data_IF_958763752666
#
_entry.id   IF_958763752666
#
_cell.length_a   1.000
_cell.length_b   1.000
_cell.length_c   1.000
_cell.angle_alpha   90.00
_cell.angle_beta   90.00
_cell.angle_gamma   90.00
#
_symmetry.space_group_name_H-M   'P 1'
#
loop_
_entity.id
_entity.type
_entity.pdbx_description
1 polymer ?
#
# COMPACT_ATOMS: atom_id res chain seq x y z
N UNK A 1 -40.76 1.77 -66.68
CA UNK A 1 -39.93 1.55 -65.67
C UNK A 1 -38.81 2.35 -65.05
N UNK A 2 -39.18 3.13 -64.53
CA UNK A 2 -37.99 3.86 -63.47
C UNK A 2 -37.51 3.26 -62.41
N UNK A 3 -36.42 3.21 -62.31
CA UNK A 3 -35.32 2.88 -61.24
C UNK A 3 -35.60 3.50 -60.37
N UNK A 4 -35.58 3.11 -58.62
CA UNK A 4 -35.31 3.99 -57.76
C UNK A 4 -34.27 4.01 -57.52
N UNK A 5 -33.65 5.78 -56.70
CA UNK A 5 -32.17 6.08 -56.56
C UNK A 5 -32.30 5.73 -54.82
N UNK A 6 -31.37 4.97 -54.99
CA UNK A 6 -31.01 4.57 -53.24
C UNK A 6 -30.66 6.37 -52.75
N UNK A 7 -31.03 6.49 -51.78
CA UNK A 7 -30.61 7.62 -50.83
C UNK A 7 -29.32 7.22 -50.10
N UNK A 8 -28.27 7.21 -50.42
CA UNK A 8 -26.90 7.12 -49.46
C UNK A 8 -27.43 7.90 -48.02
N UNK A 9 -27.60 7.48 -47.23
CA UNK A 9 -28.23 7.79 -45.58
C UNK A 9 -26.69 8.03 -44.98
N UNK A 10 -25.78 9.12 -45.36
CA UNK A 10 -24.53 9.35 -44.51
C UNK A 10 -25.06 9.57 -43.12
N UNK A 11 -24.77 8.72 -42.44
CA UNK A 11 -24.89 8.87 -41.00
C UNK A 11 -24.00 10.01 -40.63
N UNK A 12 -24.52 10.94 -40.10
CA UNK A 12 -24.18 12.23 -39.49
C UNK A 12 -23.36 11.40 -38.27
N UNK A 13 -22.17 11.94 -38.02
CA UNK A 13 -21.53 11.14 -36.61
C UNK A 13 -21.49 12.52 -35.90
N UNK A 14 -22.81 12.03 -35.14
CA UNK A 14 -22.87 13.03 -33.67
C UNK A 14 -21.86 12.86 -32.65
N UNK A 15 -21.19 13.83 -32.32
CA UNK A 15 -20.14 13.99 -31.22
C UNK A 15 -20.67 13.45 -30.12
N UNK A 16 -20.23 12.08 -29.45
CA UNK A 16 -20.77 11.94 -28.20
C UNK A 16 -20.74 12.88 -27.53
N UNK A 17 -22.07 12.77 -26.60
CA UNK A 17 -21.80 14.16 -25.74
C UNK A 17 -20.54 14.10 -24.69
N UNK A 18 -19.77 15.08 -23.92
CA UNK A 18 -18.97 14.66 -23.29
C UNK A 18 -19.61 13.93 -21.96
N UNK A 19 -18.19 13.15 -21.77
CA UNK A 19 -18.31 12.63 -20.31
C UNK A 19 -18.73 13.23 -19.13
N UNK A 20 -19.01 12.52 -18.29
CA UNK A 20 -19.81 13.89 -17.28
C UNK A 20 -18.62 14.18 -16.66
N UNK A 21 -17.47 13.97 -16.39
CA UNK A 21 -16.31 14.11 -15.73
C UNK A 21 -16.26 15.39 -16.54
N UNK A 22 -15.97 15.34 -17.88
CA UNK A 22 -15.32 16.31 -18.99
C UNK A 22 -16.40 17.47 -18.68
N UNK A 23 -17.76 17.79 -18.27
CA UNK A 23 -18.41 18.61 -17.88
C UNK A 23 -18.05 19.20 -16.58
N UNK A 24 -18.37 18.17 -15.50
CA UNK A 24 -18.55 18.67 -14.20
C UNK A 24 -17.08 18.89 -13.20
N UNK A 25 -15.90 18.55 -14.38
CA UNK A 25 -14.49 18.92 -13.32
C UNK A 25 -13.98 20.58 -14.07
N UNK A 26 -14.76 21.39 -13.20
CA UNK A 26 -14.42 22.80 -14.15
C UNK A 26 -13.43 23.39 -13.41
N UNK A 27 -12.84 23.00 -12.46
CA UNK A 27 -11.64 23.51 -11.25
C UNK A 27 -10.76 23.81 -12.08
N UNK A 28 -9.52 25.02 -12.03
CA UNK A 28 -8.60 24.73 -12.14
C UNK A 28 -7.56 23.76 -11.94
N UNK A 29 -6.71 23.00 -12.64
CA UNK A 29 -5.98 22.24 -12.19
C UNK A 29 -6.32 20.83 -12.04
N UNK A 30 -7.99 20.62 -12.28
CA UNK A 30 -8.25 19.68 -11.87
C UNK A 30 -8.59 18.67 -13.66
N UNK A 31 -8.34 17.77 -13.99
CA UNK A 31 -8.97 16.80 -15.09
C UNK A 31 -9.63 15.71 -15.09
N UNK A 32 -10.58 15.45 -15.96
CA UNK A 32 -11.55 13.72 -15.94
C UNK A 32 -10.29 12.98 -16.03
N UNK A 33 -10.90 11.90 -15.68
CA UNK A 33 -10.31 10.44 -15.50
C UNK A 33 -9.78 10.66 -16.28
N UNK A 34 -8.12 9.71 -16.99
CA UNK A 34 -7.15 10.01 -18.24
C UNK A 34 -7.24 11.08 -18.43
N UNK A 35 -7.47 12.05 -18.06
CA UNK A 35 -6.87 13.44 -18.65
C UNK A 35 -5.50 13.70 -18.37
N UNK A 36 -4.91 14.56 -18.62
CA UNK A 36 -2.99 14.96 -19.27
C UNK A 36 -3.11 16.26 -19.72
N UNK A 37 -1.82 16.86 -19.83
CA UNK A 37 -1.88 18.13 -20.31
C UNK A 37 -0.83 17.88 -21.93
N UNK A 38 -1.28 19.13 -22.46
CA UNK A 38 -0.88 19.04 -23.67
C UNK A 38 0.31 19.19 -24.02
N UNK A 39 1.74 19.14 -22.91
CA UNK A 39 2.81 18.56 -23.19
C UNK A 39 3.65 17.42 -22.66
N UNK A 40 2.50 16.56 -22.51
CA UNK A 40 2.11 15.10 -22.08
C UNK A 40 3.44 14.04 -22.77
N UNK A 41 3.94 13.54 -22.34
CA UNK A 41 4.37 11.78 -23.09
C UNK A 41 3.30 11.57 -24.05
N UNK A 42 3.74 11.27 -25.26
CA UNK A 42 2.88 10.99 -26.42
C UNK A 42 2.40 9.15 -25.80
N UNK A 43 3.26 8.54 -25.49
CA UNK A 43 2.54 7.36 -24.80
C UNK A 43 1.46 7.48 -23.56
N UNK A 44 1.22 8.48 -22.94
CA UNK A 44 -0.50 8.75 -22.69
C UNK A 44 -1.71 8.95 -23.21
N UNK A 45 -1.25 8.94 -24.31
CA UNK A 45 -2.23 8.79 -25.54
C UNK A 45 -3.00 6.93 -25.33
N UNK A 46 -1.82 6.13 -25.32
CA UNK A 46 -2.26 4.86 -25.02
C UNK A 46 -2.56 4.62 -23.98
N UNK A 47 -2.26 4.99 -22.82
CA UNK A 47 -2.64 4.58 -21.69
C UNK A 47 -3.79 5.65 -20.83
N UNK A 48 -4.17 6.94 -21.34
CA UNK A 48 -5.35 7.61 -20.99
C UNK A 48 -6.41 6.66 -21.04
N UNK A 49 -7.30 5.94 -22.22
CA UNK A 49 -8.50 4.60 -22.96
C UNK A 49 -8.22 4.07 -21.03
N UNK A 50 -7.44 3.64 -20.67
CA UNK A 50 -6.97 2.66 -19.67
C UNK A 50 -7.60 3.11 -18.50
N UNK A 51 -6.96 4.51 -17.97
CA UNK A 51 -7.58 5.27 -16.73
C UNK A 51 -9.02 5.33 -17.24
N UNK A 52 -9.38 6.10 -18.36
CA UNK A 52 -11.13 6.52 -18.38
C UNK A 52 -11.86 5.01 -18.55
N UNK A 53 -11.11 3.72 -18.28
CA UNK A 53 -12.02 2.46 -18.41
C UNK A 53 -12.44 1.99 -17.09
N UNK A 54 -11.61 3.12 -16.04
CA UNK A 54 -12.09 3.20 -14.47
C UNK A 54 -13.21 3.98 -13.93
N UNK A 55 -13.79 5.12 -15.25
CA UNK A 55 -14.34 6.28 -14.57
C UNK A 55 -15.85 6.20 -14.31
N UNK A 56 -16.33 4.95 -14.94
CA UNK A 56 -17.73 4.43 -15.01
C UNK A 56 -17.94 4.14 -13.88
N UNK A 57 -17.06 3.42 -13.03
CA UNK A 57 -17.25 3.10 -11.42
C UNK A 57 -16.99 3.91 -10.14
N UNK A 58 -15.95 4.95 -11.13
CA UNK A 58 -16.36 6.30 -9.98
C UNK A 58 -17.57 6.96 -10.16
N UNK A 59 -17.89 7.03 -11.45
CA UNK A 59 -19.40 7.72 -11.57
C UNK A 59 -20.44 7.49 -10.79
N UNK A 60 -20.61 6.19 -10.32
CA UNK A 60 -21.82 5.76 -10.03
C UNK A 60 -21.47 6.22 -8.75
N UNK A 61 -20.18 6.92 -7.69
CA UNK A 61 -20.27 7.50 -6.48
C UNK A 61 -21.36 8.46 -6.61
N UNK A 62 -21.90 8.81 -5.26
CA UNK A 62 -22.59 9.83 -5.27
C UNK A 62 -21.68 11.34 -5.35
N UNK A 63 -20.50 11.52 -5.02
CA UNK A 63 -19.45 12.20 -5.42
C UNK A 63 -18.98 12.61 -6.44
N UNK A 64 -18.54 13.73 -6.81
CA UNK A 64 -17.72 13.58 -8.52
C UNK A 64 -16.16 13.25 -7.91
N UNK A 65 -15.30 12.50 -8.26
CA UNK A 65 -14.29 12.42 -8.52
C UNK A 65 -13.32 13.11 -9.78
N UNK A 66 -12.38 13.50 -9.61
CA UNK A 66 -12.09 14.28 -10.82
C UNK A 66 -10.22 13.87 -10.31
N UNK A 67 -9.24 14.06 -11.28
CA UNK A 67 -8.22 13.90 -11.30
C UNK A 67 -7.39 15.08 -11.27
N UNK A 68 -6.28 15.12 -10.88
CA UNK A 68 -5.38 16.02 -11.45
C UNK A 68 -4.93 15.33 -13.01
N UNK A 69 -3.85 15.75 -13.62
CA UNK A 69 -3.29 15.75 -14.81
C UNK A 69 -2.83 14.51 -15.02
N UNK A 70 -2.99 13.35 -15.41
CA UNK A 70 -1.76 12.12 -15.29
C UNK A 70 -0.43 12.84 -15.49
N UNK A 71 0.38 11.82 -14.69
CA UNK A 71 1.81 12.23 -14.60
C UNK A 71 2.94 11.41 -14.81
N UNK A 72 3.95 11.35 -15.12
CA UNK A 72 5.11 10.79 -14.62
C UNK A 72 5.54 10.71 -13.49
N UNK A 73 5.76 9.59 -12.98
CA UNK A 73 6.04 9.24 -11.31
C UNK A 73 6.98 8.03 -11.20
N UNK A 74 8.28 8.25 -11.52
CA UNK A 74 9.30 6.93 -11.47
C UNK A 74 9.21 6.57 -13.08
N UNK A 75 9.02 4.59 -12.93
CA UNK A 75 8.41 3.79 -13.63
C UNK A 75 7.02 3.49 -13.51
N UNK A 76 6.15 4.71 -13.24
CA UNK A 76 5.19 4.62 -13.34
C UNK A 76 4.22 6.01 -14.05
N UNK A 77 2.92 5.98 -14.70
CA UNK A 77 2.52 6.60 -14.16
C UNK A 77 0.68 6.52 -13.81
N UNK A 78 0.82 7.97 -12.88
CA UNK A 78 -0.31 8.15 -11.77
C UNK A 78 -1.31 8.89 -12.61
N UNK A 79 -2.36 8.81 -11.56
CA UNK A 79 -3.05 10.21 -11.73
C UNK A 79 -3.75 10.24 -10.45
N UNK A 80 -3.60 11.24 -9.38
CA UNK A 80 -4.37 11.61 -7.67
C UNK A 80 -5.49 11.62 -8.34
N UNK A 81 -6.08 11.24 -7.21
CA UNK A 81 -7.87 11.70 -7.58
C UNK A 81 -7.97 12.51 -6.34
N UNK A 82 -8.92 13.25 -6.32
CA UNK A 82 -9.96 14.62 -5.50
C UNK A 82 -11.42 14.38 -5.71
N UNK A 83 -11.96 14.58 -4.77
CA UNK A 83 -13.10 13.92 -4.06
C UNK A 83 -13.64 15.47 -3.27
N UNK A 84 -14.41 16.44 -3.22
CA UNK A 84 -15.15 17.00 -2.68
C UNK A 84 -13.92 18.63 -2.45
N UNK A 85 -12.80 18.46 -2.64
CA UNK A 85 -11.51 19.79 -2.65
C UNK A 85 -10.45 18.75 -1.63
N UNK A 86 -11.03 17.28 -1.56
CA UNK A 86 -10.15 16.28 -0.69
C UNK A 86 -9.10 15.83 -1.43
N UNK A 87 -7.90 14.99 -0.96
CA UNK A 87 -7.29 13.91 -1.58
C UNK A 87 -7.69 12.51 -1.77
N UNK A 88 -8.49 11.93 -2.69
CA UNK A 88 -9.29 10.84 -2.53
C UNK A 88 -8.44 9.01 -2.90
N UNK A 89 -7.09 9.73 -3.09
CA UNK A 89 -6.11 8.60 -3.37
C UNK A 89 -5.59 8.67 -4.86
N UNK A 90 -5.30 7.74 -5.38
CA UNK A 90 -4.77 7.45 -7.17
C UNK A 90 -5.25 6.17 -8.30
N UNK A 91 -4.68 6.60 -9.67
CA UNK A 91 -4.73 5.58 -10.33
C UNK A 91 -3.42 5.52 -10.65
N UNK A 92 -2.89 4.06 -10.66
CA UNK A 92 -1.48 4.19 -10.83
C UNK A 92 -1.16 2.75 -12.17
N UNK A 93 -0.34 2.91 -12.71
CA UNK A 93 0.21 1.93 -13.79
C UNK A 93 1.36 1.87 -14.20
N UNK A 94 1.96 0.93 -14.93
CA UNK A 94 3.09 0.95 -15.14
C UNK A 94 3.75 1.40 -16.86
N UNK A 95 4.67 2.87 -16.45
CA UNK A 95 4.63 3.73 -17.84
C UNK A 95 4.74 2.92 -18.95
N UNK A 96 5.06 1.93 -19.08
CA UNK A 96 5.91 0.94 -20.50
C UNK A 96 4.40 0.00 -20.80
N UNK A 97 3.54 0.77 -19.91
CA UNK A 97 2.39 0.17 -19.91
C UNK A 97 1.86 -1.87 -20.13
N UNK A 98 2.90 -2.43 -19.01
CA UNK A 98 2.93 -3.40 -18.81
C UNK A 98 1.87 -3.78 -17.79
N UNK A 99 2.04 -3.14 -16.97
CA UNK A 99 1.06 -3.45 -15.91
C UNK A 99 -0.78 -3.05 -16.06
N UNK A 100 -1.91 -3.51 -15.36
CA UNK A 100 -3.02 -2.90 -15.25
C UNK A 100 -2.75 -1.18 -14.75
N UNK A 101 -3.95 -0.81 -14.81
CA UNK A 101 -4.06 0.32 -14.09
C UNK A 101 -5.38 0.23 -12.77
N UNK A 102 -4.85 0.65 -11.57
CA UNK A 102 -5.46 0.09 -10.38
C UNK A 102 -5.79 1.45 -9.81
N UNK A 103 -7.04 1.43 -9.32
CA UNK A 103 -7.31 2.21 -8.58
C UNK A 103 -7.10 2.22 -6.65
N UNK A 104 -6.06 2.82 -6.21
CA UNK A 104 -5.95 2.78 -4.70
C UNK A 104 -6.48 3.68 -4.11
N UNK A 105 -7.00 3.58 -3.11
CA UNK A 105 -7.41 4.77 -1.75
C UNK A 105 -6.67 4.99 -1.36
N UNK A 106 -6.79 6.96 -0.71
CA UNK A 106 -5.43 7.74 -0.05
C UNK A 106 -4.60 6.87 1.05
N UNK A 107 -5.16 5.72 1.62
CA UNK A 107 -4.03 5.15 2.48
C UNK A 107 -3.57 4.10 1.94
N UNK A 108 -3.75 3.51 0.59
CA UNK A 108 -3.26 2.48 0.09
C UNK A 108 -2.36 2.87 -0.42
N UNK A 109 -2.69 4.12 -1.45
CA UNK A 109 -1.53 5.11 -1.80
C UNK A 109 -0.28 5.64 -1.09
N UNK A 110 -0.61 5.67 -0.03
CA UNK A 110 0.42 6.65 1.00
C UNK A 110 0.99 5.35 0.99
N UNK A 111 0.50 3.80 1.29
CA UNK A 111 1.53 2.95 2.09
C UNK A 111 2.08 2.38 0.62
N UNK A 112 1.81 2.55 -0.72
CA UNK A 112 2.06 1.76 -1.69
C UNK A 112 3.83 2.85 -1.79
N UNK A 113 3.57 3.87 -1.93
CA UNK A 113 4.19 5.48 -2.39
C UNK A 113 5.90 5.53 -1.34
N UNK A 114 5.20 5.02 0.12
CA UNK A 114 6.17 5.10 1.18
C UNK A 114 7.33 3.72 0.78
N UNK A 115 7.17 2.84 0.15
CA UNK A 115 7.77 1.29 0.11
C UNK A 115 9.22 1.62 -1.24
N UNK A 116 9.06 2.99 -1.68
CA UNK A 116 10.39 3.41 -2.05
C UNK A 116 11.87 3.84 -1.71
N UNK A 117 12.41 3.06 -1.47
CA UNK A 117 13.50 3.18 -0.58
C UNK A 117 14.29 4.56 -0.06
N UNK A 118 14.17 5.20 -1.06
CA UNK A 118 14.78 6.60 -0.85
C UNK A 118 14.19 7.79 -1.74
N UNK A 119 13.07 8.45 -1.34
CA UNK A 119 12.05 9.03 -2.15
C UNK A 119 12.60 9.56 -3.42
N UNK A 120 12.21 10.20 -4.06
CA UNK A 120 12.16 10.10 -5.72
C UNK A 120 12.93 9.87 -6.67
N UNK A 121 13.79 8.87 -6.25
CA UNK A 121 15.23 8.41 -6.72
C UNK A 121 15.04 6.51 -6.58
N UNK A 122 14.36 6.38 -5.29
CA UNK A 122 14.73 4.74 -4.69
C UNK A 122 13.73 3.79 -6.03
N UNK A 123 14.53 2.29 -5.94
CA UNK A 123 13.65 1.22 -7.04
C UNK A 123 12.19 1.44 -6.47
N UNK A 124 11.87 0.69 -7.13
CA UNK A 124 9.95 0.15 -6.94
C UNK A 124 10.59 -1.75 -6.69
N UNK A 125 10.66 -1.61 -5.30
CA UNK A 125 10.76 -3.07 -4.73
C UNK A 125 9.87 -3.52 -4.63
N UNK A 126 8.31 -3.00 -4.59
CA UNK A 126 6.99 -3.55 -4.81
C UNK A 126 6.39 -3.82 -5.61
N UNK A 127 6.82 -3.58 -7.05
CA UNK A 127 6.25 -3.72 -8.21
C UNK A 127 5.55 -3.35 -8.88
N UNK A 128 4.99 -3.15 -10.08
CA UNK A 128 3.41 -3.10 -9.97
C UNK A 128 2.48 -3.54 -10.08
N UNK A 129 1.07 -2.88 -10.14
CA UNK A 129 0.00 -3.14 -9.55
C UNK A 129 -0.37 -4.43 -11.09
N UNK A 130 -0.73 -5.95 -10.32
CA UNK A 130 -1.39 -6.57 -11.10
C UNK A 130 -2.49 -7.19 -11.17
N UNK A 131 -3.18 -7.26 -9.73
CA UNK A 131 -4.42 -7.24 -9.71
C UNK A 131 -4.96 -6.92 -8.01
N UNK A 132 -6.15 -6.88 -7.53
CA UNK A 132 -6.33 -6.66 -6.45
C UNK A 132 -7.20 -8.40 -6.11
N UNK A 133 -6.77 -8.68 -4.91
CA UNK A 133 -7.79 -10.35 -4.16
C UNK A 133 -7.73 -9.53 -3.03
N UNK A 134 -9.29 -10.63 -2.46
CA UNK A 134 -9.21 -10.64 -1.58
C UNK A 134 -9.45 -11.94 -0.61
N UNK A 135 -8.56 -12.12 0.61
CA UNK A 135 -8.21 -12.88 1.36
C UNK A 135 -9.29 -13.46 2.82
N UNK A 136 -10.19 -13.79 2.86
CA UNK A 136 -11.03 -13.69 3.85
C UNK A 136 -11.34 -12.23 4.33
N UNK A 137 -11.24 -11.39 5.40
CA UNK A 137 -10.82 -10.04 5.71
C UNK A 137 -9.89 -9.40 4.72
N UNK A 138 -8.81 -10.10 4.49
CA UNK A 138 -7.58 -9.38 4.14
C UNK A 138 -7.86 -8.43 2.50
N UNK A 139 -7.49 -7.30 2.38
CA UNK A 139 -7.67 -6.82 1.41
C UNK A 139 -6.21 -6.78 0.62
N UNK A 140 -5.85 -7.65 -0.16
CA UNK A 140 -4.35 -7.73 -1.39
C UNK A 140 -4.01 -7.03 -2.45
N UNK A 141 -3.24 -6.02 -2.81
CA UNK A 141 -2.44 -5.68 -3.77
C UNK A 141 -1.76 -6.53 -4.31
N UNK A 142 -1.92 -7.06 -5.18
CA UNK A 142 -1.04 -8.13 -6.02
C UNK A 142 0.01 -7.54 -6.90
N UNK A 143 1.27 -7.56 -6.67
CA UNK A 143 2.22 -6.66 -8.06
C UNK A 143 2.74 -7.46 -8.51
N UNK A 144 3.37 -7.22 -9.35
CA UNK A 144 4.79 -7.75 -9.75
C UNK A 144 6.35 -8.24 -8.83
N UNK A 145 6.36 -7.57 -7.97
CA UNK A 145 7.06 -8.42 -7.07
C UNK A 145 7.28 -8.35 -5.87
N UNK A 146 5.59 -9.07 -5.63
CA UNK A 146 5.05 -9.24 -4.34
C UNK A 146 4.05 -8.69 -3.86
N UNK A 147 3.14 -8.06 -3.11
CA UNK A 147 2.40 -7.04 -2.88
C UNK A 147 1.96 -6.57 -1.77
N UNK A 148 1.48 -6.05 -1.41
CA UNK A 148 0.66 -4.80 -0.17
C UNK A 148 -0.22 -5.90 0.65
N UNK A 149 -0.18 -6.08 1.39
CA UNK A 149 -1.43 -6.93 2.42
C UNK A 149 -2.05 -5.53 3.54
N UNK A 150 -3.37 -5.73 3.58
CA UNK A 150 -4.04 -4.77 4.96
C UNK A 150 -4.97 -5.62 5.32
N UNK A 151 -4.71 -5.60 6.57
CA UNK A 151 -5.52 -6.37 7.69
C UNK A 151 -7.15 -5.46 7.64
N UNK A 152 -7.02 -4.16 7.88
CA UNK A 152 -8.21 -3.36 8.46
C UNK A 152 -8.34 -2.36 6.63
N UNK A 153 -9.05 -1.81 6.40
CA UNK A 153 -9.27 -0.92 5.05
C UNK A 153 -8.49 0.70 5.51
N UNK A 154 -8.95 0.82 6.78
CA UNK A 154 -8.28 1.96 7.01
C UNK A 154 -6.62 1.78 7.87
N UNK A 155 -6.06 0.31 7.56
CA UNK A 155 -4.53 0.30 7.92
C UNK A 155 -3.78 0.69 7.06
N UNK A 156 -2.17 0.75 7.31
CA UNK A 156 -0.64 0.56 6.62
C UNK A 156 -0.98 -1.03 6.17
N UNK A 157 -0.27 -0.63 4.70
CA UNK A 157 -0.73 -2.18 4.17
C UNK A 157 1.01 -2.53 4.73
N UNK A 158 0.63 -3.63 4.70
CA UNK A 158 2.11 -4.26 5.17
C UNK A 158 3.13 -4.86 4.02
N UNK A 159 3.81 -4.55 3.46
CA UNK A 159 4.75 -4.69 1.86
C UNK A 159 5.33 -6.17 2.28
N UNK A 160 5.32 -7.23 1.31
CA UNK A 160 5.69 -8.25 1.31
C UNK A 160 6.40 -8.54 -0.18
N UNK A 161 7.68 -8.49 0.08
CA UNK A 161 8.26 -8.45 -1.69
C UNK A 161 9.10 -9.90 -1.80
N UNK A 162 9.12 -9.98 -2.96
CA UNK A 162 10.22 -11.24 -4.06
C UNK A 162 10.04 -12.33 -2.99
N UNK A 163 10.70 -13.50 -2.63
CA UNK A 163 10.75 -14.69 -2.08
C UNK A 163 10.19 -14.86 -1.11
N UNK A 164 10.28 -13.47 -0.59
CA UNK A 164 9.33 -13.90 1.09
C UNK A 164 7.73 -13.74 0.58
N UNK A 165 7.23 -13.40 -0.01
CA UNK A 165 6.13 -13.33 -1.14
C UNK A 165 5.38 -14.85 -1.55
N UNK A 166 6.43 -15.01 -2.27
CA UNK A 166 6.36 -16.64 -3.01
C UNK A 166 6.03 -17.79 -1.87
N UNK A 167 7.01 -17.74 -0.66
CA UNK A 167 7.48 -18.57 0.21
C UNK A 167 5.82 -18.30 1.65
N UNK A 168 5.15 -16.80 1.44
CA UNK A 168 3.98 -16.87 2.43
C UNK A 168 2.70 -17.63 1.09
N UNK A 169 2.75 -17.07 0.13
CA UNK A 169 1.39 -17.60 -0.47
C UNK A 169 1.69 -18.93 -0.90
N UNK A 170 2.97 -19.77 -0.72
CA UNK A 170 3.32 -21.88 -1.27
C UNK A 170 2.89 -22.06 0.38
N UNK A 171 2.64 -21.31 1.45
CA UNK A 171 2.42 -21.96 2.58
C UNK A 171 0.91 -21.83 3.04
N UNK A 172 -0.28 -21.58 2.26
CA UNK A 172 -1.67 -20.55 2.48
C UNK A 172 -1.93 -19.83 2.65
N UNK A 173 -0.57 -18.47 3.03
CA UNK A 173 -0.85 -17.26 2.68
C UNK A 173 -1.41 -16.85 4.40
N UNK A 174 -2.79 -16.12 4.79
CA UNK A 174 -3.15 -15.65 5.73
C UNK A 174 -3.70 -17.06 6.52
N UNK A 175 -4.15 -18.30 6.19
CA UNK A 175 -4.34 -19.44 6.37
C UNK A 175 -3.54 -20.22 6.85
N UNK A 176 -2.40 -19.87 7.01
CA UNK A 176 -1.33 -20.60 6.60
C UNK A 176 -0.41 -20.67 8.21
N UNK A 177 0.69 -21.23 8.43
CA UNK A 177 1.23 -21.34 9.98
C UNK A 177 1.98 -19.96 10.45
N UNK A 178 1.99 -19.26 9.12
CA UNK A 178 2.96 -18.03 8.98
C UNK A 178 1.92 -17.07 9.77
N UNK A 179 0.70 -16.84 9.50
CA UNK A 179 -0.22 -16.10 9.67
C UNK A 179 -0.31 -14.60 8.85
N UNK A 180 -0.46 -13.33 9.42
CA UNK A 180 -0.61 -12.17 8.57
C UNK A 180 0.86 -11.29 8.61
N UNK A 181 1.59 -10.70 7.70
CA UNK A 181 2.83 -9.91 7.46
C UNK A 181 2.23 -8.67 8.70
N UNK A 182 2.91 -8.41 9.50
CA UNK A 182 2.61 -7.14 10.25
C UNK A 182 3.93 -6.13 10.28
N UNK A 183 4.95 -6.49 10.39
CA UNK A 183 6.21 -5.53 10.13
C UNK A 183 6.51 -5.23 8.74
N UNK A 184 6.93 -3.96 8.06
CA UNK A 184 7.90 -3.63 7.42
C UNK A 184 8.84 -5.14 6.82
N UNK A 185 9.91 -4.84 5.69
CA UNK A 185 11.04 -5.83 5.81
C UNK A 185 11.71 -4.53 6.19
N UNK A 186 12.79 -5.59 6.83
CA UNK A 186 13.95 -5.07 7.37
C UNK A 186 15.27 -5.86 7.08
N UNK A 187 16.30 -4.85 6.42
CA UNK A 187 17.77 -5.63 5.82
C UNK A 187 19.11 -4.29 7.23
N UNK A 188 19.74 -5.46 7.51
CA UNK A 188 20.39 -4.91 8.18
C UNK A 188 21.07 -3.38 7.93
N UNK A 189 20.98 -2.82 6.64
CA UNK A 189 21.56 -1.45 6.37
C UNK A 189 20.47 -0.26 6.10
N UNK A 190 19.37 -1.07 6.50
CA UNK A 190 18.07 -0.06 5.72
C UNK A 190 18.33 1.06 7.31
N UNK A 191 17.02 2.02 6.53
CA UNK A 191 17.27 3.49 7.36
C UNK A 191 17.21 3.71 9.05
N UNK A 192 17.10 2.38 9.42
CA UNK A 192 17.09 2.38 10.96
C UNK A 192 18.09 1.53 11.41
N UNK A 193 18.89 0.66 10.59
CA UNK A 193 20.07 -0.07 10.12
C UNK A 193 20.67 -0.62 11.57
N UNK A 194 20.87 -1.51 12.27
CA UNK A 194 22.06 -1.71 13.03
C UNK A 194 21.39 -1.80 14.32
N UNK A 195 20.97 -0.85 14.79
CA UNK A 195 20.87 -0.34 16.52
C UNK A 195 19.60 -1.33 17.38
N UNK A 196 18.96 -2.34 16.69
CA UNK A 196 18.03 -3.34 17.62
C UNK A 196 18.29 -4.35 17.37
N UNK A 197 19.42 -5.04 16.95
CA UNK A 197 19.26 -6.48 17.07
C UNK A 197 19.82 -6.94 18.32
N UNK A 198 19.48 -6.83 19.43
CA UNK A 198 20.26 -6.69 20.57
C UNK A 198 19.77 -7.77 21.04
N UNK A 199 18.98 -8.94 20.39
CA UNK A 199 18.59 -10.45 21.22
C UNK A 199 19.45 -11.53 20.95
N UNK A 200 20.57 -11.34 20.04
CA UNK A 200 21.27 -12.47 19.88
C UNK A 200 20.76 -13.55 18.72
N UNK A 201 20.20 -13.16 17.80
CA UNK A 201 19.69 -13.57 16.71
C UNK A 201 20.98 -13.14 15.40
N UNK A 202 21.05 -13.79 14.54
CA UNK A 202 22.39 -13.80 13.49
C UNK A 202 22.23 -12.60 12.81
N UNK A 203 22.87 -11.46 12.57
CA UNK A 203 23.35 -10.32 12.92
C UNK A 203 23.27 -9.64 11.36
N UNK A 204 23.04 -10.58 10.14
CA UNK A 204 23.84 -9.99 9.21
C UNK A 204 22.18 -10.83 8.34
N UNK A 205 21.37 -9.98 7.69
CA UNK A 205 20.10 -10.77 7.02
C UNK A 205 19.33 -9.27 6.36
N UNK A 206 17.97 -10.00 6.13
CA UNK A 206 16.77 -9.38 6.47
C UNK A 206 16.07 -10.12 6.56
N UNK A 207 15.14 -9.74 7.33
CA UNK A 207 14.24 -9.96 8.03
C UNK A 207 12.48 -9.50 7.66
N UNK A 208 10.89 -10.79 7.90
CA UNK A 208 10.00 -10.12 7.75
C UNK A 208 9.26 -10.73 8.79
N UNK A 209 8.18 -9.70 9.37
CA UNK A 209 7.56 -10.15 10.61
C UNK A 209 6.15 -10.66 10.30
N UNK A 210 5.69 -11.54 11.16
CA UNK A 210 4.35 -12.64 11.21
C UNK A 210 3.72 -12.42 12.12
N UNK A 211 2.49 -12.93 12.08
CA UNK A 211 1.72 -12.85 13.58
C UNK A 211 2.72 -14.36 14.44
N UNK A 212 2.77 -15.11 13.82
CA UNK A 212 3.22 -16.58 14.36
C UNK A 212 4.56 -16.48 14.75
N UNK A 213 5.55 -15.62 13.51
CA UNK A 213 7.01 -15.79 13.61
C UNK A 213 7.38 -14.72 12.86
N UNK A 214 8.59 -15.07 12.02
CA UNK A 214 9.29 -13.92 11.31
C UNK A 214 10.10 -15.14 9.76
N UNK A 215 10.35 -14.72 8.77
CA UNK A 215 11.22 -14.97 7.46
C UNK A 215 12.39 -14.22 7.99
N UNK A 216 14.05 -15.44 7.77
CA UNK A 216 14.96 -14.89 8.21
C UNK A 216 15.65 -15.26 6.97
N UNK A 217 16.39 -13.76 6.04
CA UNK A 217 17.25 -14.16 4.70
C UNK A 217 19.02 -13.95 5.24
N UNK A 218 19.53 -14.78 5.49
CA UNK A 218 20.53 -14.90 6.14
C UNK A 218 21.36 -14.41 4.73
N UNK A 219 22.54 -13.21 5.15
CA UNK A 219 23.54 -12.79 3.90
C UNK A 219 23.38 -11.82 3.34
N UNK A 220 22.22 -11.32 3.30
CA UNK A 220 21.85 -9.74 2.78
C UNK A 220 22.12 -8.93 3.50
N UNK A 221 22.31 -7.60 2.61
CA UNK A 221 22.26 -6.40 3.55
C UNK A 221 21.73 -5.33 3.13
N UNK A 222 20.67 -5.43 2.32
CA UNK A 222 19.83 -4.36 1.64
C UNK A 222 18.72 -5.09 1.37
N UNK A 223 17.71 -3.58 0.89
CA UNK A 223 16.14 -4.40 0.81
C UNK A 223 16.07 -5.13 -0.47
N UNK A 224 16.64 -4.27 -1.71
CA UNK A 224 16.81 -4.44 -3.07
C UNK A 224 17.42 -5.96 -3.54
N UNK A 225 18.23 -6.24 -2.40
CA UNK A 225 18.94 -7.72 -2.59
C UNK A 225 18.11 -8.79 -2.27
N UNK A 226 16.95 -8.51 -0.95
CA UNK A 226 16.52 -9.61 -0.63
C UNK A 226 15.29 -9.57 -0.98
N UNK A 227 14.65 -8.49 -1.98
CA UNK A 227 13.63 -8.51 -3.35
C UNK A 227 13.89 -9.57 -4.27
N UNK A 228 15.32 -9.66 -4.94
CA UNK A 228 15.93 -10.69 -5.91
C UNK A 228 16.24 -12.33 -5.18
N UNK A 229 15.82 -11.99 -4.06
CA UNK A 229 16.25 -13.51 -3.54
C UNK A 229 14.85 -14.97 -3.50
N UNK A 230 15.37 -15.67 -4.48
CA UNK A 230 14.12 -16.94 -4.11
C UNK A 230 13.95 -17.52 -3.22
N UNK A 231 13.11 -17.87 -2.95
CA UNK A 231 11.77 -18.12 -1.59
C UNK A 231 12.68 -19.25 -0.64
N UNK A 232 13.57 -20.17 -1.62
CA UNK A 232 13.90 -21.67 -1.27
C UNK A 232 15.61 -20.87 -0.13
N UNK A 233 16.32 -19.50 -0.22
CA UNK A 233 17.05 -19.12 0.77
C UNK A 233 16.35 -18.44 1.90
N UNK A 234 14.81 -18.38 2.57
CA UNK A 234 14.54 -17.94 3.15
C UNK A 234 13.81 -19.25 4.44
N UNK A 235 14.13 -18.51 5.34
CA UNK A 235 14.40 -19.51 6.76
C UNK A 235 13.17 -19.13 7.78
N UNK A 236 12.45 -19.91 7.87
CA UNK A 236 11.09 -19.49 8.84
C UNK A 236 11.59 -19.97 10.71
N UNK A 237 11.18 -18.69 10.62
CA UNK A 237 11.48 -19.22 12.39
C UNK A 237 9.79 -18.94 13.48
N UNK A 238 9.68 -19.78 14.56
CA UNK A 238 8.75 -19.17 15.09
C UNK A 238 9.03 -18.28 16.23
N UNK A 239 7.53 -17.54 16.90
CA UNK A 239 7.91 -16.91 17.57
C UNK A 239 8.09 -17.23 19.18
N UNK A 240 8.18 -18.66 19.20
CA UNK A 240 8.40 -18.86 20.57
C UNK A 240 9.91 -19.53 20.75
N UNK A 241 10.66 -19.53 19.62
CA UNK A 241 11.95 -19.50 19.09
C UNK A 241 12.88 -18.47 20.36
N UNK A 242 12.58 -17.09 20.46
CA UNK A 242 12.98 -16.19 21.27
C UNK A 242 13.35 -16.47 22.34
N UNK A 243 12.39 -17.31 23.10
CA UNK A 243 12.18 -17.45 24.36
C UNK A 243 11.34 -16.62 25.02
N UNK A 244 10.67 -16.92 26.61
CA UNK A 244 10.40 -15.80 27.12
C UNK A 244 11.29 -14.57 27.79
N UNK A 245 9.83 -13.17 26.92
CA UNK A 245 10.63 -12.20 27.03
C UNK A 245 11.19 -11.71 28.50
N UNK A 246 12.26 -11.30 28.35
CA UNK A 246 13.15 -10.44 29.74
C UNK A 246 12.04 -9.74 30.94
N UNK A 247 10.90 -9.36 30.21
CA UNK A 247 9.99 -8.77 31.26
C UNK A 247 8.50 -9.21 31.57
N UNK A 248 8.12 -10.72 31.20
CA UNK A 248 7.33 -10.59 31.30
C UNK A 248 5.62 -10.22 30.33
N UNK A 249 4.58 -10.57 30.22
CA UNK A 249 3.75 -9.54 29.72
C UNK A 249 3.30 -8.51 29.88
N UNK A 250 3.48 -7.48 28.89
CA UNK A 250 3.74 -6.13 29.60
C UNK A 250 2.04 -5.62 29.37
N UNK A 251 0.99 -5.02 29.78
CA UNK A 251 -0.20 -4.59 29.09
C UNK A 251 0.11 -2.97 28.91
N UNK A 252 0.00 -3.03 27.39
CA UNK A 252 0.10 -1.78 26.29
C UNK A 252 -0.76 -1.40 26.55
N UNK A 253 -2.32 -1.40 26.93
CA UNK A 253 -2.89 -0.41 26.47
C UNK A 253 -2.40 0.90 27.49
N UNK A 254 -2.79 2.22 26.55
CA UNK A 254 -2.34 3.21 26.84
C UNK A 254 -0.95 3.99 26.56
N UNK A 255 -0.31 2.49 25.68
CA UNK A 255 1.12 2.96 25.14
C UNK A 255 1.46 2.66 24.06
N UNK A 256 2.11 2.95 23.46
CA UNK A 256 2.78 2.79 21.79
C UNK A 256 3.89 1.46 21.65
N UNK A 257 3.11 0.59 20.55
CA UNK A 257 3.64 -0.38 20.00
C UNK A 257 4.54 -0.44 18.94
N UNK A 258 6.25 -0.55 19.10
CA UNK A 258 6.67 -0.27 17.48
C UNK A 258 6.91 -1.57 17.01
N UNK A 259 6.97 -1.41 15.70
CA UNK A 259 7.30 -2.91 15.02
C UNK A 259 7.67 -2.77 13.94
N UNK A 260 9.21 -3.01 13.79
CA UNK A 260 9.57 -2.47 12.26
C UNK A 260 9.56 -1.51 12.14
N UNK A 261 9.54 0.03 12.81
CA UNK A 261 9.73 0.98 12.48
C UNK A 261 7.77 1.29 12.18
N UNK A 262 6.77 0.62 12.09
CA UNK A 262 5.35 0.51 12.42
C UNK A 262 5.17 0.83 13.92
N UNK A 263 4.54 2.34 14.16
CA UNK A 263 4.11 2.47 15.52
C UNK A 263 2.17 2.40 15.52
N UNK A 264 1.72 1.76 16.58
CA UNK A 264 0.53 1.53 17.12
C UNK A 264 0.21 2.07 18.07
N UNK A 265 -0.80 2.81 18.48
CA UNK A 265 -1.62 3.11 20.02
C UNK A 265 -2.51 2.15 20.13
N UNK A 266 -2.16 1.44 21.81
CA UNK A 266 -3.25 0.17 22.05
C UNK A 266 -4.06 1.46 22.77
N UNK A 267 -5.02 1.06 22.71
CA UNK A 267 -6.50 1.90 23.54
C UNK A 267 -6.89 1.60 24.43
N UNK A 268 -7.57 2.22 25.99
CA UNK A 268 -8.25 1.64 26.85
C UNK A 268 -8.76 0.10 26.71
N UNK A 269 -9.28 0.12 25.93
CA UNK A 269 -10.34 -1.37 25.66
C UNK A 269 -9.28 -2.21 25.10
N UNK A 270 -8.35 -2.20 24.72
CA UNK A 270 -7.02 -3.17 24.17
C UNK A 270 -7.40 -3.26 22.74
N UNK A 271 -7.62 -2.18 21.84
CA UNK A 271 -8.03 -2.30 20.41
C UNK A 271 -6.14 -1.32 20.37
N UNK A 272 -5.30 -2.02 18.93
CA UNK A 272 -4.33 -0.59 18.78
C UNK A 272 -4.75 -0.30 17.25
N UNK A 273 -4.76 1.12 17.27
CA UNK A 273 -5.03 2.10 16.42
C UNK A 273 -3.53 2.16 15.59
N UNK A 274 -3.24 2.28 14.75
CA UNK A 274 -1.95 2.44 13.76
C UNK A 274 -2.05 3.86 13.44
N UNK A 275 -0.58 4.61 13.89
CA UNK A 275 0.06 5.80 13.78
C UNK A 275 0.16 6.37 12.37
N UNK A 276 -0.13 6.51 11.61
CA UNK A 276 0.63 7.32 10.45
C UNK A 276 1.08 8.60 10.25
N UNK A 277 1.11 9.63 11.71
CA UNK A 277 1.46 10.53 11.14
C UNK A 277 2.69 10.90 12.39
N UNK A 278 3.85 11.65 12.18
CA UNK A 278 4.36 12.66 13.22
C UNK A 278 3.64 13.47 14.25
N UNK A 279 2.69 14.44 13.69
CA UNK A 279 1.93 15.19 14.69
C UNK A 279 0.83 13.83 15.47
N UNK A 280 0.49 12.61 14.87
CA UNK A 280 -0.51 12.07 16.09
C UNK A 280 0.72 10.99 16.90
N UNK A 281 1.96 10.60 16.75
CA UNK A 281 2.67 10.19 17.22
C UNK A 281 3.25 10.73 18.69
N UNK A 282 3.32 12.82 18.01
CA UNK A 282 3.71 13.38 19.21
C UNK A 282 2.55 13.84 20.21
N UNK A 283 1.47 13.54 19.68
CA UNK A 283 0.11 13.40 20.41
C UNK A 283 0.49 12.34 21.56
N UNK A 284 0.15 10.95 20.77
CA UNK A 284 -0.18 9.77 21.83
C UNK A 284 1.44 10.21 22.75
N UNK A 285 2.51 10.41 22.11
CA UNK A 285 3.74 10.20 23.50
C UNK A 285 3.78 11.35 24.38
N UNK A 286 3.59 12.86 23.97
CA UNK A 286 3.43 13.61 24.83
C UNK A 286 1.75 14.79 25.60
N UNK A 287 1.04 14.64 24.72
CA UNK A 287 -0.27 14.68 25.55
C UNK A 287 -1.05 13.54 26.06
N UNK A 288 -1.02 11.69 25.64
CA UNK A 288 -1.32 11.59 25.99
C UNK A 288 -0.33 10.61 27.04
N UNK A 289 0.89 10.67 27.64
CA UNK A 289 1.96 10.44 28.07
C UNK A 289 2.41 8.79 27.80
N UNK A 290 2.51 8.28 26.43
CA UNK A 290 2.21 6.94 26.28
C UNK A 290 3.80 6.81 26.37
N UNK A 291 3.99 5.81 26.94
CA UNK A 291 5.38 5.09 26.81
C UNK A 291 5.71 4.09 25.47
N UNK A 292 6.48 4.12 24.72
CA UNK A 292 6.86 2.97 23.83
C UNK A 292 7.30 2.15 24.25
N UNK A 293 6.93 0.83 23.10
CA UNK A 293 7.96 -0.19 23.37
C UNK A 293 7.97 -1.19 21.79
N UNK A 294 9.56 -1.68 22.06
CA UNK A 294 9.68 -2.68 20.72
C UNK A 294 9.00 -3.89 20.88
N UNK A 295 8.37 -4.45 20.42
CA UNK A 295 7.53 -5.53 20.38
C UNK A 295 7.54 -6.59 19.35
N UNK A 296 7.45 -7.72 19.41
CA UNK A 296 7.39 -8.87 18.29
C UNK A 296 5.84 -8.86 18.02
N UNK A 297 5.44 -9.67 16.46
CA UNK A 297 4.51 -9.63 15.65
C UNK A 297 3.16 -10.56 16.69
N UNK A 298 3.65 -11.61 17.44
CA UNK A 298 2.67 -11.79 18.15
C UNK A 298 1.98 -10.91 19.55
N UNK A 299 2.98 -10.32 19.81
CA UNK A 299 2.22 -9.03 20.86
C UNK A 299 1.29 -8.71 20.82
N UNK A 300 1.77 -7.79 19.10
CA UNK A 300 1.03 -6.96 18.29
C UNK A 300 0.09 -7.89 18.06
N UNK A 301 -0.64 -8.80 17.44
CA UNK A 301 -1.43 -9.70 17.09
C UNK A 301 -2.51 -9.92 18.13
N UNK A 302 -1.95 -10.00 19.50
CA UNK A 302 -3.03 -9.77 20.98
C UNK A 302 -3.91 -9.18 20.75
N UNK A 303 -3.52 -7.71 20.29
CA UNK A 303 -4.83 -6.45 20.53
C UNK A 303 -5.25 -6.43 19.10
N UNK A 304 -6.41 -6.74 19.00
CA UNK A 304 -7.50 -6.49 17.95
C UNK A 304 -6.85 -5.11 16.78
N UNK A 305 -6.86 -5.22 15.91
CA UNK A 305 -7.06 -4.01 14.87
C UNK A 305 -8.26 -3.37 14.30
N UNK A 306 -7.61 -1.69 15.37
CA UNK A 306 -9.06 -0.91 14.77
C UNK A 306 -8.60 0.10 13.77
N UNK A 307 -9.55 0.98 14.04
CA UNK A 307 -9.61 2.39 13.04
C UNK A 307 -8.02 3.14 12.95
N UNK A 308 -7.70 4.29 12.19
CA UNK A 308 -6.60 4.84 11.98
C UNK A 308 -6.18 5.68 13.30
N UNK A 309 -5.09 5.82 14.14
CA UNK A 309 -5.26 6.69 15.64
C UNK A 309 -5.34 8.08 14.78
N UNK A 310 -6.54 9.33 15.62
CA UNK A 310 -6.66 10.28 15.36
C UNK A 310 -6.68 10.99 16.42
N UNK A 311 -5.50 11.35 17.18
CA UNK A 311 -5.38 12.29 18.12
C UNK A 311 -5.89 12.70 19.04
N UNK A 312 -7.16 13.59 18.33
CA UNK A 312 -8.81 14.30 18.53
C UNK A 312 -9.65 13.13 19.34
N UNK A 313 -9.54 12.20 18.66
CA UNK A 313 -10.32 11.20 19.20
C UNK A 313 -10.20 10.22 20.83
N UNK A 314 -8.99 10.54 21.22
CA UNK A 314 -8.42 10.52 22.76
C UNK A 314 -7.97 11.47 23.77
N UNK A 315 -8.55 12.40 23.52
CA UNK A 315 -8.32 13.73 24.34
C UNK A 315 -9.30 13.60 25.29
#
# INVERSE_FOLDING_TARGET
MEEPVEEIIVAKHQPEAPDRDEEDCPQLDLYPIGGYTEDAPAHFADLSPRFRALAEVEWAKVELVCGHAMEPWRDLVIQRLVTDGAPDGAMITAADGSSIVMRLTEIEWVTYKFRYVAGPVGPNLVGYPVGRLFWGSLSIIRTTAGGLVFDHPEAMGVPLIGGAWDFWEANDGPNGFMGVPVGKPESATGPIGADTWSEGLPSSGARQEFTEGWLFLPGVLTDVEAAAQPMSRYEWHDASELGPMPSGPIDYRGHIMQISGISFYVDKDGVRHWIRTTSDWSCAHWDLGATEYEVRGFELASYPLGDEFVCSRFK
#
